data_IF_159087240606
#
_entry.id   IF_159087240606
#
_cell.length_a   1.000
_cell.length_b   1.000
_cell.length_c   1.000
_cell.angle_alpha   90.00
_cell.angle_beta   90.00
_cell.angle_gamma   90.00
#
_symmetry.space_group_name_H-M   'P 1'
#
loop_
_entity.id
_entity.type
_entity.pdbx_description
1 polymer ?
#
# COMPACT_ATOMS: atom_id res chain seq x y z
N UNK A 1 15.48 29.28 17.34
CA UNK A 1 14.94 28.09 16.67
C UNK A 1 14.39 27.22 18.04
N UNK A 2 13.68 27.48 18.49
CA UNK A 2 13.51 25.66 19.78
C UNK A 2 13.41 24.27 19.35
N UNK A 3 14.22 23.84 20.02
CA UNK A 3 14.10 22.58 19.75
C UNK A 3 13.25 21.95 19.79
N UNK A 4 12.73 20.51 18.64
CA UNK A 4 11.57 19.76 18.40
C UNK A 4 11.61 18.94 19.87
N UNK A 5 10.21 19.03 20.29
CA UNK A 5 9.36 18.56 21.64
C UNK A 5 9.79 17.08 21.47
N UNK A 6 9.89 16.04 22.15
CA UNK A 6 10.26 14.53 22.39
C UNK A 6 8.68 13.88 22.35
N UNK A 7 8.13 15.00 22.71
CA UNK A 7 6.52 14.12 22.82
C UNK A 7 5.80 13.95 21.66
N UNK A 8 6.39 13.93 20.77
CA UNK A 8 5.37 13.72 19.01
C UNK A 8 5.30 12.12 18.91
N UNK A 9 4.54 11.96 19.46
CA UNK A 9 3.94 10.22 19.31
C UNK A 9 3.65 9.79 16.95
N UNK A 10 5.23 9.49 16.71
CA UNK A 10 5.58 9.24 15.46
C UNK A 10 5.00 7.77 15.44
N UNK A 11 4.74 6.81 16.14
CA UNK A 11 3.92 5.38 15.91
C UNK A 11 2.65 5.42 15.28
N UNK A 12 1.79 6.33 15.94
CA UNK A 12 1.01 6.91 15.05
C UNK A 12 0.44 7.51 14.03
N UNK A 13 -0.31 7.60 13.44
CA UNK A 13 -0.95 8.32 11.75
C UNK A 13 -0.90 9.63 12.41
N UNK A 14 0.06 11.03 11.41
CA UNK A 14 -0.17 12.45 12.36
C UNK A 14 -2.33 12.82 12.24
N UNK A 15 -2.97 12.11 11.49
CA UNK A 15 -4.05 12.37 11.26
C UNK A 15 -5.35 11.35 12.24
N UNK A 16 -5.98 11.53 12.72
CA UNK A 16 -7.35 10.78 13.33
C UNK A 16 -7.63 9.90 12.05
N UNK A 17 -7.39 8.54 12.20
CA UNK A 17 -8.10 7.98 11.46
C UNK A 17 -9.11 7.16 11.38
N UNK A 18 -10.01 7.72 12.46
CA UNK A 18 -11.40 7.19 12.73
C UNK A 18 -12.20 8.09 12.05
N UNK A 19 -11.56 9.47 11.37
CA UNK A 19 -12.38 9.76 10.57
C UNK A 19 -12.19 9.45 9.24
N UNK A 20 -13.30 9.86 7.97
CA UNK A 20 -12.81 9.79 6.43
C UNK A 20 -11.91 10.27 5.83
N UNK A 21 -11.82 11.94 6.55
CA UNK A 21 -10.89 12.40 6.10
C UNK A 21 -9.46 12.66 6.45
N UNK A 22 -9.54 11.91 7.42
CA UNK A 22 -7.75 11.70 8.52
C UNK A 22 -6.83 10.49 7.80
N UNK A 23 -8.04 9.47 7.40
CA UNK A 23 -7.57 8.32 6.45
C UNK A 23 -7.03 8.39 5.40
N UNK A 24 -8.16 9.21 4.72
CA UNK A 24 -7.72 9.95 3.22
C UNK A 24 -6.59 10.86 2.72
N UNK A 25 -6.16 11.70 3.77
CA UNK A 25 -5.11 12.71 3.95
C UNK A 25 -3.80 11.39 4.22
N UNK A 26 -3.86 10.54 5.03
CA UNK A 26 -2.72 9.89 5.51
C UNK A 26 -2.41 8.83 3.89
N UNK A 27 -3.32 8.16 4.08
CA UNK A 27 -2.92 7.42 2.46
C UNK A 27 -2.68 8.47 1.09
N UNK A 28 -3.18 9.30 1.00
CA UNK A 28 -2.49 10.14 -0.08
C UNK A 28 -1.22 10.74 0.02
N UNK A 29 -1.39 10.77 1.40
CA UNK A 29 0.57 10.99 1.90
C UNK A 29 1.54 9.72 1.37
N UNK A 30 0.88 8.28 2.00
CA UNK A 30 2.32 7.87 2.12
C UNK A 30 2.35 7.17 0.74
N UNK A 31 1.19 7.46 -0.28
CA UNK A 31 1.17 6.89 -1.62
C UNK A 31 1.66 7.77 -2.64
N UNK A 32 1.94 8.86 -1.96
CA UNK A 32 3.08 10.10 -3.09
C UNK A 32 3.43 9.40 -4.12
N UNK A 33 3.24 9.37 -5.33
CA UNK A 33 4.41 8.53 -6.34
C UNK A 33 5.67 9.41 -6.39
N UNK A 34 5.83 10.53 -5.62
CA UNK A 34 7.08 11.59 -5.47
C UNK A 34 8.12 10.79 -5.15
N UNK A 35 7.72 9.76 -4.24
CA UNK A 35 8.45 9.46 -3.40
C UNK A 35 8.96 8.39 -4.19
N UNK A 36 8.59 7.90 -5.04
CA UNK A 36 9.51 6.94 -5.70
C UNK A 36 10.82 7.47 -6.49
N UNK A 37 10.61 8.66 -6.73
CA UNK A 37 11.97 9.59 -7.35
C UNK A 37 13.21 9.80 -6.32
N UNK A 38 13.08 9.88 -4.67
CA UNK A 38 13.92 9.70 -4.44
C UNK A 38 15.11 8.82 -4.12
N UNK A 39 16.10 9.08 -4.13
CA UNK A 39 17.19 8.15 -4.01
C UNK A 39 17.46 7.41 -2.76
N UNK A 40 18.39 6.49 -3.00
CA UNK A 40 18.50 5.78 -1.87
C UNK A 40 19.13 6.26 -0.54
N UNK A 41 20.25 7.22 -0.98
CA UNK A 41 20.21 8.05 0.41
C UNK A 41 19.44 8.81 0.95
N UNK A 42 18.77 9.73 -0.19
CA UNK A 42 17.88 10.18 0.66
C UNK A 42 16.30 9.50 1.88
N UNK A 43 16.01 8.19 1.29
CA UNK A 43 15.25 7.37 2.16
C UNK A 43 16.27 7.09 3.22
N UNK A 44 17.53 6.85 2.97
CA UNK A 44 18.24 6.34 4.59
C UNK A 44 18.60 7.61 5.48
N UNK A 45 18.48 9.03 4.96
CA UNK A 45 18.49 9.83 5.83
C UNK A 45 17.20 9.96 6.33
N UNK A 46 15.93 9.80 5.97
CA UNK A 46 14.53 9.56 6.28
C UNK A 46 14.39 8.88 7.38
N UNK A 47 15.39 7.54 7.12
CA UNK A 47 15.50 6.23 8.31
C UNK A 47 16.04 6.78 9.38
N UNK A 48 17.28 7.47 9.25
CA UNK A 48 17.58 7.91 10.19
C UNK A 48 17.18 8.58 11.16
N UNK A 49 16.27 9.57 10.37
CA UNK A 49 15.47 11.02 11.06
C UNK A 49 14.78 10.30 12.43
N UNK A 50 13.88 9.41 11.34
CA UNK A 50 12.53 8.33 12.07
C UNK A 50 13.44 7.68 13.22
N UNK A 51 14.48 7.23 13.33
CA UNK A 51 15.31 5.54 13.84
C UNK A 51 15.79 6.98 15.06
N UNK A 52 16.44 7.90 14.77
CA UNK A 52 17.04 8.80 15.54
C UNK A 52 15.83 9.19 16.69
N UNK A 53 15.03 9.78 16.11
CA UNK A 53 13.97 10.47 17.13
C UNK A 53 13.37 9.26 18.16
N UNK A 54 13.15 8.18 17.29
CA UNK A 54 12.46 6.98 18.22
C UNK A 54 13.39 6.41 19.72
N UNK A 55 14.71 6.78 19.29
CA UNK A 55 15.87 6.72 20.42
C UNK A 55 15.89 7.93 21.57
N UNK A 56 15.41 9.06 21.12
CA UNK A 56 15.14 9.61 22.09
C UNK A 56 15.98 10.91 21.66
N UNK A 57 16.94 10.60 20.13
CA UNK A 57 17.54 11.88 19.87
C UNK A 57 16.99 12.70 18.94
N UNK A 58 16.64 13.76 19.43
CA UNK A 58 16.62 14.58 18.45
C UNK A 58 18.11 15.41 17.41
N UNK A 59 17.45 15.97 15.91
CA UNK A 59 18.70 16.25 15.25
C UNK A 59 18.18 17.66 15.28
N UNK A 60 19.47 18.32 15.72
CA UNK A 60 19.76 19.80 15.68
C UNK A 60 18.90 20.84 14.46
N UNK A 61 17.75 21.43 14.78
CA UNK A 61 17.55 22.27 13.46
C UNK A 61 16.07 21.40 13.01
N UNK A 62 15.59 20.28 13.38
CA UNK A 62 14.68 19.18 12.87
C UNK A 62 13.10 20.37 12.98
N UNK A 63 12.53 20.69 12.19
CA UNK A 63 10.71 21.12 12.53
C UNK A 63 10.78 20.06 12.55
N UNK A 64 8.83 19.98 13.48
CA UNK A 64 8.22 19.03 13.26
C UNK A 64 7.63 18.42 11.82
N UNK A 65 7.20 19.69 11.00
CA UNK A 65 7.05 19.44 9.50
C UNK A 65 7.63 18.32 8.63
N UNK A 66 9.59 18.55 9.08
CA UNK A 66 10.00 17.56 8.38
C UNK A 66 10.17 16.53 9.02
N UNK A 67 10.30 16.05 10.27
CA UNK A 67 9.89 14.64 11.01
C UNK A 67 8.84 14.00 10.52
N UNK A 68 7.77 14.77 10.33
CA UNK A 68 6.45 13.85 9.43
C UNK A 68 6.85 13.49 8.10
N UNK A 69 7.26 14.74 7.52
CA UNK A 69 7.91 13.96 6.14
C UNK A 69 8.64 12.90 5.91
N UNK A 70 10.11 12.85 7.18
CA UNK A 70 10.53 12.00 6.66
C UNK A 70 9.81 10.38 7.31
N UNK A 71 8.83 11.07 8.71
CA UNK A 71 8.27 9.60 8.85
C UNK A 71 7.45 9.08 7.55
N UNK A 72 6.62 10.05 6.75
CA UNK A 72 6.25 9.29 5.42
C UNK A 72 6.65 8.79 4.15
N UNK A 73 7.85 9.16 4.21
CA UNK A 73 9.29 8.72 3.07
C UNK A 73 9.34 7.39 4.01
N UNK A 74 9.93 7.50 5.23
CA UNK A 74 9.94 5.91 5.64
C UNK A 74 8.94 5.02 5.52
N UNK A 75 7.34 5.37 6.03
CA UNK A 75 6.42 4.33 6.05
C UNK A 75 6.04 4.10 4.80
N UNK A 76 6.54 4.80 3.57
CA UNK A 76 5.99 4.38 2.16
C UNK A 76 7.60 3.37 1.24
N UNK A 77 8.71 3.15 1.61
CA UNK A 77 9.62 2.65 1.04
C UNK A 77 9.92 1.67 2.13
N UNK A 78 9.82 1.61 3.74
CA UNK A 78 10.62 0.23 4.42
C UNK A 78 9.23 -0.13 5.19
N UNK A 79 9.44 -1.05 5.44
CA UNK A 79 8.72 -2.14 6.13
C UNK A 79 8.14 -1.83 7.28
N UNK A 80 7.03 -1.77 7.69
CA UNK A 80 6.92 -0.79 8.96
C UNK A 80 7.31 -2.08 10.39
N UNK A 81 7.61 -3.10 10.56
CA UNK A 81 8.00 -3.88 11.37
C UNK A 81 9.27 -4.76 11.45
N UNK A 82 9.82 -4.78 9.71
CA UNK A 82 11.31 -5.57 9.70
C UNK A 82 12.12 -4.33 9.35
N UNK A 83 11.98 -2.64 9.15
CA UNK A 83 12.63 -1.54 9.29
C UNK A 83 13.43 -2.23 7.76
N UNK A 84 13.07 -2.95 6.75
CA UNK A 84 14.05 -3.39 5.63
C UNK A 84 13.33 -2.80 4.62
N UNK A 85 14.25 -2.50 3.42
CA UNK A 85 14.29 -1.39 2.61
C UNK A 85 12.80 -2.54 1.75
N UNK A 86 11.67 -2.09 1.31
CA UNK A 86 10.86 -2.81 0.41
C UNK A 86 11.30 -2.14 -1.09
N UNK A 87 11.39 -3.69 -2.06
CA UNK A 87 11.58 -3.67 -3.58
C UNK A 87 10.56 -2.43 -4.15
N UNK A 88 11.08 -1.61 -5.41
CA UNK A 88 10.93 -0.59 -5.85
C UNK A 88 8.99 -0.67 -5.91
N UNK A 89 8.87 -2.04 -6.66
CA UNK A 89 7.60 -2.35 -7.13
C UNK A 89 6.68 -2.45 -5.80
N UNK A 90 6.95 -2.88 -4.71
CA UNK A 90 6.48 -3.06 -3.42
C UNK A 90 5.94 -2.44 -2.68
N UNK A 91 6.48 -1.07 -3.12
CA UNK A 91 6.23 0.47 -2.20
C UNK A 91 4.84 1.03 -2.19
N UNK A 92 4.73 1.00 -1.11
CA UNK A 92 3.22 2.12 -1.00
C UNK A 92 3.14 2.96 -2.23
N UNK A 93 4.71 4.17 -2.10
CA UNK A 93 4.16 4.99 -3.62
C UNK A 93 4.67 4.28 -4.40
N UNK A 94 4.55 3.40 -4.86
CA UNK A 94 4.06 2.72 -6.47
C UNK A 94 2.68 2.46 -6.77
N UNK A 95 2.29 2.11 -5.85
CA UNK A 95 0.86 1.78 -5.87
C UNK A 95 -0.31 2.78 -6.85
N UNK A 96 -0.17 3.44 -6.57
CA UNK A 96 -0.79 4.36 -8.12
C UNK A 96 -0.43 4.26 -9.22
N UNK A 97 1.15 5.07 -9.48
CA UNK A 97 1.28 4.46 -11.00
C UNK A 97 1.52 3.37 -11.57
N UNK A 98 1.61 2.41 -10.64
CA UNK A 98 1.68 0.97 -11.15
C UNK A 98 0.25 0.05 -11.59
N UNK A 99 -0.91 0.90 -10.87
CA UNK A 99 -1.89 0.46 -11.30
C UNK A 99 -2.69 1.21 -12.28
N UNK A 100 -2.45 2.23 -12.32
CA UNK A 100 -3.24 3.47 -13.24
C UNK A 100 -2.57 2.57 -14.81
N UNK A 101 -1.20 2.06 -14.50
CA UNK A 101 -1.17 1.53 -15.94
C UNK A 101 -1.12 0.48 -16.47
N UNK A 102 -1.17 -0.69 -15.59
CA UNK A 102 -1.82 -1.93 -15.56
C UNK A 102 -3.06 -2.05 -16.08
N UNK A 103 -3.73 -0.82 -15.38
CA UNK A 103 -5.61 -0.62 -15.67
C UNK A 103 -5.72 -0.31 -17.10
N UNK A 104 -4.48 1.22 -17.69
CA UNK A 104 -4.60 1.70 -19.10
C UNK A 104 -4.56 0.41 -20.00
N UNK A 105 -3.50 -0.23 -19.55
CA UNK A 105 -3.20 -1.45 -20.81
C UNK A 105 -4.69 -2.57 -20.84
N UNK A 106 -4.92 -2.94 -19.45
CA UNK A 106 -5.84 -3.29 -19.74
C UNK A 106 -7.08 -3.16 -20.32
N UNK A 107 -7.63 -1.93 -20.47
CA UNK A 107 -8.63 -1.25 -20.90
C UNK A 107 -7.83 -1.14 -22.66
N UNK A 108 -6.98 -0.70 -22.41
CA UNK A 108 -6.40 -0.59 -24.15
C UNK A 108 -6.45 -1.87 -24.93
N UNK A 109 -6.16 -2.84 -24.70
CA UNK A 109 -5.36 -4.10 -24.66
C UNK A 109 -6.63 -5.52 -24.41
N UNK A 110 -7.60 -4.95 -24.34
CA UNK A 110 -9.22 -5.62 -24.01
C UNK A 110 -9.74 -6.88 -25.15
N UNK A 111 -9.44 -6.27 -26.32
CA UNK A 111 -10.37 -6.99 -27.46
C UNK A 111 -9.67 -8.24 -28.08
N UNK A 112 -8.46 -8.46 -27.57
CA UNK A 112 -7.56 -10.15 -28.23
C UNK A 112 -7.92 -11.13 -26.43
N UNK A 113 -8.21 -12.01 -26.47
CA UNK A 113 -8.24 -12.99 -25.63
C UNK A 113 -6.53 -13.31 -24.56
N UNK A 114 -6.20 -13.52 -24.89
CA UNK A 114 -4.62 -13.85 -24.83
C UNK A 114 -3.81 -12.90 -23.96
N UNK A 115 -4.32 -11.51 -24.26
CA UNK A 115 -3.91 -10.41 -23.92
C UNK A 115 -4.66 -9.74 -22.73
N UNK A 116 -5.83 -9.98 -22.44
CA UNK A 116 -6.35 -10.31 -21.79
C UNK A 116 -6.37 -11.02 -20.17
N UNK A 117 -5.46 -12.30 -21.08
CA UNK A 117 -5.19 -13.26 -19.55
C UNK A 117 -3.91 -12.67 -19.55
N UNK A 118 -3.04 -12.40 -20.15
CA UNK A 118 -1.91 -11.65 -19.56
C UNK A 118 -1.71 -10.56 -18.91
N UNK A 119 -2.84 -9.50 -18.84
CA UNK A 119 -3.31 -8.55 -18.09
C UNK A 119 -3.29 -8.59 -17.22
N UNK A 120 -4.03 -9.56 -16.95
CA UNK A 120 -4.70 -9.86 -15.82
C UNK A 120 -3.48 -10.92 -15.01
N UNK A 121 -3.36 -11.73 -15.51
CA UNK A 121 -2.02 -12.06 -14.84
C UNK A 121 -1.02 -11.60 -13.79
N UNK A 122 -0.74 -10.27 -15.06
CA UNK A 122 0.06 -8.78 -14.49
C UNK A 122 -0.25 -8.32 -13.37
N UNK A 123 -1.14 -8.16 -13.55
CA UNK A 123 -2.37 -7.13 -12.62
C UNK A 123 -2.41 -8.34 -11.34
N UNK A 124 -2.34 -9.27 -11.37
CA UNK A 124 -2.49 -10.41 -10.09
C UNK A 124 -1.02 -10.47 -9.50
N UNK A 125 -0.15 -10.69 -10.50
CA UNK A 125 1.18 -10.60 -9.75
C UNK A 125 1.34 -9.62 -8.89
N UNK A 126 1.74 -8.22 -9.54
CA UNK A 126 1.60 -7.24 -8.76
C UNK A 126 1.07 -6.53 -7.42
N UNK A 127 -0.04 -7.27 -7.43
CA UNK A 127 -0.92 -7.14 -6.16
C UNK A 127 -0.22 -8.27 -5.10
N UNK A 128 -0.19 -9.51 -5.53
CA UNK A 128 0.88 -10.07 -4.48
C UNK A 128 1.70 -9.63 -4.16
N UNK A 129 3.00 -9.37 -5.07
CA UNK A 129 3.79 -8.89 -4.68
C UNK A 129 3.71 -7.70 -3.95
N UNK A 130 2.92 -6.81 -3.85
CA UNK A 130 2.56 -5.58 -3.16
C UNK A 130 1.81 -5.99 -1.77
N UNK A 131 1.18 -6.95 -1.67
CA UNK A 131 0.58 -7.31 -0.40
C UNK A 131 2.00 -7.89 0.18
N UNK A 132 2.76 -9.02 -0.08
CA UNK A 132 3.64 -9.80 0.39
C UNK A 132 4.66 -9.21 1.07
N UNK A 133 5.12 -7.63 0.46
CA UNK A 133 5.82 -6.44 0.51
C UNK A 133 5.44 -5.80 1.70
N UNK A 134 3.89 -5.98 1.83
CA UNK A 134 3.75 -4.90 2.80
C UNK A 134 2.64 -5.88 4.33
N UNK A 135 3.32 -7.13 4.35
CA UNK A 135 2.48 -8.44 5.44
C UNK A 135 2.72 -7.61 6.65
N UNK A 136 1.69 -7.80 7.56
CA UNK A 136 1.94 -7.84 9.05
C UNK A 136 3.26 -8.54 9.21
N UNK A 137 4.28 -7.97 10.32
CA UNK A 137 4.97 -9.16 10.71
C UNK A 137 4.49 -9.93 12.26
N UNK A 138 3.36 -9.62 12.44
CA UNK A 138 2.81 -10.67 13.43
C UNK A 138 2.40 -11.91 13.10
N UNK A 139 1.95 -11.92 11.73
CA UNK A 139 1.23 -13.06 10.78
C UNK A 139 2.03 -13.48 9.81
N UNK A 140 2.78 -14.17 9.78
CA UNK A 140 3.82 -14.07 8.91
C UNK A 140 2.69 -15.45 7.87
N UNK A 141 2.81 -15.16 6.69
CA UNK A 141 1.90 -15.82 5.95
C UNK A 141 3.18 -16.28 5.07
N UNK A 142 3.06 -17.77 5.19
CA UNK A 142 3.64 -19.17 4.64
C UNK A 142 3.96 -19.00 2.72
N UNK A 143 4.87 -19.04 2.24
CA UNK A 143 5.12 -19.11 1.16
C UNK A 143 3.43 -20.16 0.24
N UNK A 144 3.46 -21.21 0.87
CA UNK A 144 2.21 -21.79 0.70
C UNK A 144 1.01 -21.57 0.56
N UNK A 145 0.53 -20.54 1.40
CA UNK A 145 -0.60 -19.75 1.93
C UNK A 145 -0.92 -18.47 0.85
N UNK A 146 0.74 -17.93 0.60
CA UNK A 146 1.29 -16.78 -0.93
C UNK A 146 0.69 -17.59 -2.00
N UNK A 147 1.15 -18.54 -2.13
CA UNK A 147 0.96 -19.15 -3.78
C UNK A 147 -0.92 -19.83 -4.09
N UNK A 148 -1.38 -20.41 -2.74
CA UNK A 148 -2.58 -20.61 -3.01
C UNK A 148 -3.59 -19.75 -3.19
N UNK A 149 -3.23 -18.68 -2.68
CA UNK A 149 -4.22 -17.36 -2.45
C UNK A 149 -4.12 -16.82 -3.85
N UNK A 150 -2.10 -16.71 -4.94
CA UNK A 150 -2.09 -16.48 -5.91
C UNK A 150 -2.66 -17.08 -6.91
N UNK A 151 -2.85 -18.15 -6.75
CA UNK A 151 -3.22 -19.06 -7.74
C UNK A 151 -4.91 -19.08 -8.21
N UNK A 152 -5.37 -19.04 -6.94
CA UNK A 152 -7.18 -18.72 -6.90
C UNK A 152 -7.57 -17.42 -7.37
N UNK A 153 -7.09 -16.79 -6.88
CA UNK A 153 -7.33 -15.26 -7.21
C UNK A 153 -7.21 -15.21 -8.84
N UNK A 154 -5.69 -15.43 -9.36
CA UNK A 154 -5.49 -15.43 -10.79
C UNK A 154 -6.57 -16.19 -11.51
N UNK A 155 -6.90 -17.66 -11.40
CA UNK A 155 -8.05 -18.64 -11.67
C UNK A 155 -9.24 -17.60 -11.68
N UNK A 156 -9.31 -17.43 -10.54
CA UNK A 156 -10.77 -16.54 -10.56
C UNK A 156 -10.97 -15.21 -11.34
N UNK A 157 -10.04 -14.59 -11.09
CA UNK A 157 -9.85 -13.41 -12.39
C UNK A 157 -10.15 -13.44 -13.99
N UNK A 158 -9.41 -13.94 -14.02
CA UNK A 158 -9.48 -15.02 -15.89
C UNK A 158 -11.08 -15.14 -15.72
N UNK A 159 -11.27 -16.65 -14.84
CA UNK A 159 -12.51 -16.70 -15.40
C UNK A 159 -13.74 -15.94 -15.29
N UNK A 160 -13.67 -14.87 -14.60
CA UNK A 160 -14.41 -14.30 -14.39
C UNK A 160 -14.40 -12.87 -15.87
N UNK A 161 -13.50 -12.54 -16.19
CA UNK A 161 -12.70 -11.99 -17.40
C UNK A 161 -13.57 -12.36 -18.95
N UNK A 162 -13.37 -13.94 -18.63
CA UNK A 162 -13.45 -14.37 -19.62
C UNK A 162 -15.22 -14.36 -19.91
N UNK A 163 -15.35 -15.02 -18.78
CA UNK A 163 -17.11 -15.59 -18.73
C UNK A 163 -18.13 -13.84 -19.02
N UNK A 164 -17.51 -13.13 -18.63
CA UNK A 164 -18.00 -11.59 -18.78
C UNK A 164 -18.29 -11.25 -20.29
N UNK A 165 -16.92 -11.55 -21.04
CA UNK A 165 -16.12 -11.15 -22.23
C UNK A 165 -17.20 -12.03 -23.19
N UNK A 166 -17.51 -13.73 -22.74
CA UNK A 166 -18.05 -14.65 -23.31
C UNK A 166 -19.67 -13.97 -22.96
N UNK A 167 -20.52 -13.21 -22.50
CA UNK A 167 -21.59 -13.23 -22.05
C UNK A 167 -21.93 -11.94 -22.63
N UNK A 168 -21.17 -11.11 -23.25
CA UNK A 168 -21.23 -9.64 -23.71
C UNK A 168 -20.90 -9.94 -25.33
N UNK A 169 -20.83 -10.89 -25.78
CA UNK A 169 -20.61 -11.70 -27.46
C UNK A 169 -22.22 -12.24 -27.26
N UNK A 170 -22.73 -13.03 -26.46
CA UNK A 170 -24.03 -13.72 -26.92
C UNK A 170 -24.95 -13.19 -26.65
N UNK A 171 -25.20 -12.11 -26.15
CA UNK A 171 -26.25 -10.90 -25.81
C UNK A 171 -26.12 -10.02 -26.47
N UNK A 172 -25.72 -9.57 -27.63
CA UNK A 172 -25.95 -8.19 -27.95
C UNK A 172 -25.81 -6.81 -27.00
N UNK A 173 -25.83 -6.69 -25.64
CA UNK A 173 -26.07 -5.85 -24.83
C UNK A 173 -25.72 -4.56 -25.40
N UNK A 174 -26.59 -3.69 -24.68
CA UNK A 174 -26.23 -2.24 -24.61
C UNK A 174 -25.04 -1.40 -24.67
N UNK A 175 -24.81 -0.71 -24.87
CA UNK A 175 -23.05 0.01 -24.54
C UNK A 175 -23.13 0.13 -23.08
N UNK A 176 -24.11 0.24 -22.35
CA UNK A 176 -24.17 0.54 -20.85
C UNK A 176 -23.41 -0.60 -20.30
N UNK A 177 -23.33 -1.71 -20.73
CA UNK A 177 -23.06 -3.36 -19.81
C UNK A 177 -21.04 -3.27 -19.87
N UNK A 178 -21.25 -2.97 -21.20
CA UNK A 178 -19.89 -2.84 -22.03
C UNK A 178 -19.03 -2.14 -21.13
N UNK A 179 -19.07 -0.89 -20.42
CA UNK A 179 -18.43 0.07 -19.42
C UNK A 179 -18.54 -0.25 -18.32
N UNK A 180 -19.77 -1.16 -17.99
CA UNK A 180 -19.36 -1.91 -16.45
C UNK A 180 -18.24 -2.71 -16.03
N UNK A 181 -18.27 -3.62 -17.44
CA UNK A 181 -17.02 -4.63 -17.69
C UNK A 181 -15.83 -3.95 -17.53
N UNK A 182 -15.64 -2.64 -18.20
CA UNK A 182 -13.90 -2.22 -17.94
C UNK A 182 -14.17 -1.34 -16.81
N UNK A 183 -15.46 -1.07 -15.74
CA UNK A 183 -14.98 -0.34 -15.15
C UNK A 183 -15.00 -1.46 -13.39
N UNK A 184 -14.97 -2.45 -13.58
CA UNK A 184 -14.68 -3.57 -12.88
C UNK A 184 -13.18 -3.63 -12.41
N UNK A 185 -12.30 -3.14 -11.52
CA UNK A 185 -11.17 -3.14 -11.32
C UNK A 185 -11.38 -4.14 -10.44
N UNK A 186 -10.11 -5.59 -10.59
CA UNK A 186 -10.04 -6.91 -10.32
C UNK A 186 -9.33 -6.52 -8.98
N UNK A 187 -9.54 -5.15 -8.32
CA UNK A 187 -8.83 -5.06 -6.86
C UNK A 187 -10.13 -5.62 -5.69
N UNK A 188 -9.97 -6.74 -5.30
CA UNK A 188 -9.99 -6.84 -4.68
C UNK A 188 -9.63 -5.87 -3.16
N UNK A 189 -10.37 -5.48 -2.27
CA UNK A 189 -10.35 -4.35 -1.70
C UNK A 189 -9.16 -5.03 -0.35
N UNK A 190 -8.11 -4.10 -0.65
CA UNK A 190 -7.15 -4.53 0.47
C UNK A 190 -7.53 -3.85 1.76
N UNK A 191 -8.28 -4.98 2.34
CA UNK A 191 -8.56 -4.77 3.73
C UNK A 191 -7.03 -4.43 4.83
N UNK A 192 -6.31 -3.16 5.01
CA UNK A 192 -5.31 -3.50 6.15
C UNK A 192 -5.37 -4.52 7.07
N UNK A 193 -4.89 -5.67 7.53
CA UNK A 193 -5.33 -5.90 8.44
C UNK A 193 -5.61 -5.31 9.97
N UNK A 194 -6.83 -5.40 10.78
CA UNK A 194 -6.85 -4.78 11.75
C UNK A 194 -5.34 -4.15 12.21
N UNK A 195 -5.44 -2.55 12.68
CA UNK A 195 -4.32 -2.65 13.60
C UNK A 195 -4.25 -3.30 14.76
N UNK A 196 -3.27 -3.85 15.82
CA UNK A 196 -3.64 -4.54 16.90
C UNK A 196 -3.94 -3.37 17.48
N UNK A 197 -4.90 -2.78 18.11
CA UNK A 197 -4.93 -2.08 19.48
C UNK A 197 -3.91 -2.11 20.33
N UNK A 198 -3.57 -0.92 20.68
CA UNK A 198 -2.57 -0.97 21.61
C UNK A 198 -2.94 -1.12 22.69
N UNK A 199 -3.07 -2.63 23.23
CA UNK A 199 -3.56 -2.92 24.79
C UNK A 199 -2.63 -1.90 25.76
N UNK A 200 -2.94 -1.22 26.29
CA UNK A 200 -2.32 -0.03 27.09
C UNK A 200 -2.07 -0.61 28.15
N UNK A 201 -0.49 -0.58 28.33
CA UNK A 201 0.11 -1.30 29.38
C UNK A 201 -1.27 -1.05 30.60
N UNK A 202 -1.00 -1.89 31.75
CA UNK A 202 -1.47 -1.55 32.88
C UNK A 202 -0.94 -0.46 34.08
N UNK A 203 -1.60 1.03 34.30
CA UNK A 203 -0.78 1.99 34.60
C UNK A 203 -0.17 1.23 36.24
N UNK A 204 0.78 1.09 36.12
CA UNK A 204 2.02 0.26 37.41
C UNK A 204 1.22 1.85 38.45
N UNK A 205 1.76 1.21 39.63
CA UNK A 205 1.28 2.33 40.84
C UNK A 205 2.34 3.11 41.04
N UNK A 206 2.95 4.04 41.05
CA UNK A 206 3.67 4.97 41.35
C UNK A 206 3.35 5.87 40.93
N UNK A 207 2.43 6.24 42.14
CA UNK A 207 1.94 7.56 42.83
C UNK A 207 2.91 7.71 44.26
N UNK A 208 3.34 9.28 44.34
CA UNK A 208 4.12 9.50 45.15
C UNK A 208 4.93 10.23 44.89
#
# INVERSE_FOLDING_TARGET
>A
MGELPLDINIQEPRWDQSTFLGRARHFFTVTDPRNLLLSGAQLEASRNIVQNYRAGVVTPGLTEDQLWRAKYVYDSAFHPDTGEKVVLIGRMSAQVPMNMTITGCMLTFYRKTPTVVFWQWVNQSFNAIVNYSNRSGDAPITVGQLGTAYVSATTGAVATALGLKSLTKVNALPHCTASLVRALPASFPFTPPPHPQSSSPPHGPWGR
#
